data_IF_534072920917
#
_entry.id   IF_534072920917
#
_cell.length_a   1.000
_cell.length_b   1.000
_cell.length_c   1.000
_cell.angle_alpha   90.00
_cell.angle_beta   90.00
_cell.angle_gamma   90.00
#
_symmetry.space_group_name_H-M   'P 1'
#
loop_
_entity.id
_entity.type
_entity.pdbx_description
1 polymer ?
#
# COMPACT_ATOMS: atom_id res chain seq x y z
N UNK A 1 -4.55 2.13 -25.50
CA UNK A 1 -4.73 1.54 -24.41
C UNK A 1 -3.28 2.62 -23.73
N UNK A 2 -2.40 2.00 -23.80
CA UNK A 2 -1.46 2.94 -22.41
C UNK A 2 -0.62 4.16 -23.40
N UNK A 3 -0.51 4.82 -24.37
CA UNK A 3 -0.06 5.69 -25.22
C UNK A 3 -0.72 7.20 -24.80
N UNK A 4 -2.17 6.62 -24.84
CA UNK A 4 -3.01 8.18 -24.21
C UNK A 4 -3.29 8.17 -22.63
N UNK A 5 -2.78 6.76 -22.08
CA UNK A 5 -2.73 7.36 -20.42
C UNK A 5 -1.42 8.15 -20.00
N UNK A 6 -0.43 8.07 -21.00
CA UNK A 6 0.81 9.26 -20.48
C UNK A 6 0.17 10.29 -20.19
N UNK A 7 -0.36 10.65 -21.07
CA UNK A 7 -0.98 12.03 -21.55
C UNK A 7 -2.16 12.83 -20.38
N UNK A 8 -2.74 11.68 -20.41
CA UNK A 8 -4.31 12.26 -18.83
C UNK A 8 -3.90 12.04 -17.81
N UNK A 9 -2.62 11.22 -17.32
CA UNK A 9 -2.14 10.91 -16.20
C UNK A 9 -0.69 12.04 -15.98
N UNK A 10 0.24 12.26 -16.74
CA UNK A 10 0.51 13.54 -16.93
C UNK A 10 -0.47 15.08 -16.68
N UNK A 11 -0.99 15.22 -16.87
CA UNK A 11 -2.11 16.38 -16.73
C UNK A 11 -2.63 16.28 -15.20
N UNK A 12 -3.62 14.87 -14.98
CA UNK A 12 -3.60 14.44 -13.44
C UNK A 12 -2.85 14.96 -12.64
N UNK A 13 -1.64 14.70 -12.64
CA UNK A 13 -0.67 14.45 -11.53
C UNK A 13 -0.57 16.09 -11.66
N UNK A 14 -0.56 16.67 -12.36
CA UNK A 14 -0.26 18.03 -12.18
C UNK A 14 -0.98 18.77 -11.56
N UNK A 15 -2.05 18.32 -12.03
CA UNK A 15 -3.64 19.20 -11.76
C UNK A 15 -3.67 18.77 -9.83
N UNK A 16 -3.52 17.63 -9.57
CA UNK A 16 -3.42 16.98 -8.09
C UNK A 16 -1.95 17.75 -7.43
N UNK A 17 -1.15 18.24 -8.27
CA UNK A 17 -0.10 18.56 -7.34
C UNK A 17 -0.31 20.17 -7.01
N UNK A 18 -0.90 20.80 -8.16
CA UNK A 18 -0.95 22.09 -8.22
C UNK A 18 -2.70 22.19 -6.71
N UNK A 19 -2.94 21.14 -6.91
CA UNK A 19 -4.82 21.37 -5.52
C UNK A 19 -3.47 21.10 -4.42
N UNK A 20 -2.40 20.43 -4.28
CA UNK A 20 -2.05 19.91 -2.85
C UNK A 20 -1.30 21.41 -2.47
N UNK A 21 -0.63 21.81 -3.65
CA UNK A 21 0.11 23.37 -3.18
C UNK A 21 -0.49 23.96 -3.11
N UNK A 22 -2.03 24.45 -3.12
CA UNK A 22 -3.16 25.34 -3.53
C UNK A 22 -3.64 25.01 -1.57
N UNK A 23 -4.27 23.70 -1.63
CA UNK A 23 -4.58 22.75 -0.26
C UNK A 23 -3.42 23.50 1.18
N UNK A 24 -2.45 22.96 0.51
CA UNK A 24 -1.08 23.32 1.80
C UNK A 24 -1.34 25.46 1.64
N UNK A 25 -1.34 26.19 0.87
CA UNK A 25 -1.35 27.05 1.27
C UNK A 25 -2.84 27.58 2.03
N UNK A 26 -4.31 27.34 1.95
CA UNK A 26 -5.43 27.39 2.27
C UNK A 26 -4.90 27.11 3.84
N UNK A 27 -4.69 25.81 3.98
CA UNK A 27 -4.60 25.14 5.60
C UNK A 27 -3.63 25.72 6.29
N UNK A 28 -2.64 26.02 5.86
CA UNK A 28 -0.82 26.88 6.54
C UNK A 28 -1.58 28.19 6.81
N UNK A 29 -2.37 28.75 6.41
CA UNK A 29 -2.73 30.27 6.89
C UNK A 29 -3.95 30.47 7.62
N UNK A 30 -4.74 29.08 8.01
CA UNK A 30 -5.68 29.46 8.95
C UNK A 30 -5.25 29.86 10.31
N UNK A 31 -5.73 30.78 10.85
CA UNK A 31 -5.48 30.84 12.36
C UNK A 31 -5.89 30.69 13.45
N UNK A 32 -6.92 29.49 13.24
CA UNK A 32 -7.92 28.71 14.31
C UNK A 32 -7.57 27.29 14.13
N UNK A 33 -7.32 26.63 15.47
CA UNK A 33 -6.61 25.28 14.88
C UNK A 33 -7.85 24.60 16.32
N UNK A 34 -8.10 23.58 16.24
CA UNK A 34 -9.14 23.05 17.00
C UNK A 34 -8.30 22.25 17.67
N UNK A 35 -8.47 21.56 18.85
CA UNK A 35 -7.94 21.03 19.76
C UNK A 35 -8.19 19.41 18.97
N UNK A 36 -6.88 18.82 18.62
CA UNK A 36 -6.73 17.26 18.07
C UNK A 36 -7.42 16.32 19.06
N UNK A 37 -8.89 15.88 19.11
CA UNK A 37 -9.49 14.83 19.49
C UNK A 37 -9.57 13.45 18.79
N UNK A 38 -8.52 12.73 20.15
CA UNK A 38 -8.57 11.24 19.45
C UNK A 38 -7.77 10.93 20.36
N UNK A 39 -8.03 8.94 20.77
CA UNK A 39 -7.70 8.16 21.60
C UNK A 39 -6.44 7.48 20.61
N UNK A 40 -5.90 7.63 19.67
CA UNK A 40 -5.33 6.35 18.50
C UNK A 40 -4.01 6.69 18.97
N UNK A 41 -3.76 5.10 19.82
CA UNK A 41 -2.34 5.17 20.07
C UNK A 41 -1.24 5.23 18.98
N UNK A 42 -0.13 5.74 19.91
CA UNK A 42 1.56 5.89 18.08
C UNK A 42 1.45 4.66 17.66
N UNK A 43 1.62 3.41 18.45
CA UNK A 43 1.59 2.27 17.56
C UNK A 43 0.58 1.74 16.73
N UNK A 44 -0.78 2.11 16.52
CA UNK A 44 -1.62 2.18 15.71
C UNK A 44 -1.53 3.31 14.58
N UNK A 45 -1.29 3.93 14.75
CA UNK A 45 -0.59 4.96 14.22
C UNK A 45 0.33 5.03 12.87
N UNK A 46 1.12 4.44 13.75
CA UNK A 46 2.25 3.85 13.33
C UNK A 46 1.79 2.99 12.15
N UNK A 47 1.03 1.81 12.88
CA UNK A 47 0.75 0.71 12.02
C UNK A 47 0.14 1.02 10.50
N UNK A 48 -1.64 1.83 10.90
CA UNK A 48 -2.07 2.32 10.19
C UNK A 48 -1.48 3.28 8.81
N UNK A 49 -0.31 3.53 9.26
CA UNK A 49 0.52 4.53 8.04
C UNK A 49 1.17 3.54 7.31
N UNK A 50 1.57 2.10 7.68
CA UNK A 50 2.34 0.89 7.14
C UNK A 50 1.67 0.32 6.65
N UNK A 51 0.52 -0.43 6.73
CA UNK A 51 -0.21 -0.93 5.91
C UNK A 51 -0.94 -0.50 4.51
N UNK A 52 -1.09 0.85 4.29
CA UNK A 52 -1.01 1.62 3.02
C UNK A 52 -0.21 1.41 2.19
N UNK A 53 1.09 1.40 2.18
CA UNK A 53 2.30 1.29 1.65
C UNK A 53 2.83 -0.63 1.67
N UNK A 54 2.68 -0.88 2.10
CA UNK A 54 2.87 -2.67 2.06
C UNK A 54 1.73 -3.08 1.69
N UNK A 55 0.45 -2.72 0.82
CA UNK A 55 -0.67 -3.39 -0.22
C UNK A 55 0.03 -2.82 -1.56
N UNK A 56 0.96 -1.86 -1.96
CA UNK A 56 1.70 -1.43 -3.29
C UNK A 56 2.70 -2.23 -3.49
N UNK A 57 3.51 -3.02 -3.06
CA UNK A 57 4.68 -3.98 -3.03
C UNK A 57 4.98 -4.43 -4.17
N UNK A 58 3.42 -5.63 -4.87
CA UNK A 58 3.98 -5.37 -6.31
C UNK A 58 3.63 -4.68 -7.49
N UNK A 59 2.91 -3.51 -6.62
CA UNK A 59 3.26 -2.41 -8.34
C UNK A 59 4.32 -1.68 -8.08
N UNK A 60 5.04 -1.83 -7.33
CA UNK A 60 6.93 -0.87 -7.23
C UNK A 60 7.34 -1.56 -7.94
N UNK A 61 7.00 -3.13 -7.82
CA UNK A 61 8.29 -4.13 -8.97
C UNK A 61 7.71 -3.67 -10.15
N UNK A 62 6.37 -3.63 -10.53
CA UNK A 62 6.35 -3.65 -11.58
C UNK A 62 6.53 -2.54 -12.33
N UNK A 63 6.92 -1.56 -11.64
CA UNK A 63 6.97 0.17 -12.07
C UNK A 63 8.58 -0.14 -12.43
N UNK A 64 9.36 -0.77 -11.34
CA UNK A 64 10.96 -1.00 -10.98
C UNK A 64 11.72 -1.80 -12.48
N UNK A 65 11.15 -3.15 -12.41
CA UNK A 65 11.47 -4.01 -12.80
C UNK A 65 12.35 -3.87 -14.29
N UNK A 66 12.15 -2.72 -15.26
CA UNK A 66 12.67 -2.58 -16.48
C UNK A 66 13.47 -1.38 -15.97
N UNK A 67 14.27 -1.27 -14.79
CA UNK A 67 15.06 0.09 -14.51
C UNK A 67 16.53 -0.33 -14.67
N UNK A 68 17.21 0.30 -15.59
CA UNK A 68 18.27 0.52 -16.09
C UNK A 68 19.90 -0.25 -14.47
N UNK A 69 18.85 0.75 -13.64
CA UNK A 69 19.91 0.81 -11.98
C UNK A 69 18.79 0.73 -10.92
N UNK A 70 18.58 -1.06 -10.33
CA UNK A 70 17.40 -0.81 -9.62
C UNK A 70 18.09 -0.58 -7.95
N UNK A 71 19.06 -0.62 -7.91
CA UNK A 71 19.36 0.59 -6.83
C UNK A 71 19.11 1.93 -6.57
N UNK A 72 19.11 2.47 -7.36
CA UNK A 72 19.19 4.04 -7.64
C UNK A 72 17.45 4.36 -7.85
N UNK A 73 16.67 3.57 -8.49
CA UNK A 73 15.11 3.49 -8.48
C UNK A 73 14.45 3.16 -7.44
N UNK A 74 15.09 2.28 -6.32
CA UNK A 74 14.64 2.15 -5.38
C UNK A 74 14.66 3.13 -4.35
N UNK A 75 16.05 3.76 -4.29
CA UNK A 75 16.36 4.49 -3.33
C UNK A 75 15.61 5.88 -3.42
N UNK A 76 15.62 6.52 -4.86
CA UNK A 76 14.95 7.73 -5.20
C UNK A 76 13.06 7.33 -5.02
N UNK A 77 12.65 6.37 -4.73
CA UNK A 77 11.07 5.84 -4.73
C UNK A 77 10.83 5.98 -3.40
N UNK A 78 11.86 5.36 -2.54
CA UNK A 78 11.73 5.22 -1.66
C UNK A 78 12.20 7.14 -0.97
N UNK A 79 12.75 7.61 -1.44
CA UNK A 79 12.71 8.95 -0.63
C UNK A 79 11.67 9.86 -1.53
N UNK A 80 10.88 10.30 -2.67
CA UNK A 80 10.03 10.16 -2.99
C UNK A 80 8.96 10.42 -2.63
N UNK A 81 8.76 8.89 -1.99
CA UNK A 81 7.27 8.41 -1.60
C UNK A 81 7.04 8.97 -0.14
N UNK A 82 8.51 8.94 0.62
CA UNK A 82 8.76 9.62 2.08
C UNK A 82 8.05 11.06 1.61
N UNK A 83 8.82 11.95 1.11
CA UNK A 83 8.87 13.34 1.38
C UNK A 83 7.70 13.70 0.51
N UNK A 84 6.68 12.74 -0.12
CA UNK A 84 5.67 13.14 -0.86
C UNK A 84 4.31 12.78 0.00
N UNK A 85 4.71 11.85 1.08
CA UNK A 85 3.44 10.97 1.70
C UNK A 85 3.72 11.70 3.57
N UNK A 86 5.02 12.23 3.94
CA UNK A 86 5.06 13.60 4.85
C UNK A 86 4.05 14.63 4.76
N UNK A 87 4.23 15.74 3.43
CA UNK A 87 3.69 16.39 2.83
C UNK A 87 1.90 16.27 3.19
N UNK A 88 1.44 15.42 2.68
CA UNK A 88 0.14 14.88 2.32
C UNK A 88 -0.22 14.47 3.98
N UNK A 89 0.77 14.02 4.79
CA UNK A 89 0.04 13.68 6.27
C UNK A 89 0.13 15.10 6.51
N UNK A 90 0.91 15.67 6.45
CA UNK A 90 0.37 17.46 7.35
C UNK A 90 -0.37 18.08 6.69
N UNK A 91 -0.90 17.95 5.93
CA UNK A 91 -2.05 18.75 5.20
C UNK A 91 -3.34 18.03 5.42
N UNK A 92 -3.32 16.73 5.34
CA UNK A 92 -4.30 15.85 6.19
C UNK A 92 -4.93 16.18 7.20
N UNK A 93 -3.72 16.50 8.14
CA UNK A 93 -3.51 16.57 9.98
C UNK A 93 -4.22 18.42 9.99
N UNK A 94 -3.51 19.00 8.97
CA UNK A 94 -3.85 20.63 9.27
C UNK A 94 -5.16 20.92 8.82
N UNK A 95 -5.61 20.34 7.83
CA UNK A 95 -7.04 20.19 6.76
C UNK A 95 -8.12 19.57 8.06
N UNK A 96 -7.95 18.33 8.73
CA UNK A 96 -9.13 18.07 9.82
C UNK A 96 -8.96 19.04 11.10
N UNK A 97 -7.92 19.76 11.56
CA UNK A 97 -7.92 20.33 12.70
C UNK A 97 -8.36 21.81 12.29
N UNK A 98 -8.27 22.32 11.25
CA UNK A 98 -9.09 23.48 10.87
C UNK A 98 -10.59 23.17 10.40
N UNK A 99 -11.07 22.23 9.70
CA UNK A 99 -12.08 22.33 9.13
C UNK A 99 -13.16 21.32 10.07
N UNK A 100 -12.46 20.41 10.92
CA UNK A 100 -13.32 19.82 12.28
C UNK A 100 -13.95 18.24 11.26
N UNK A 101 -13.79 18.61 9.94
CA UNK A 101 -14.23 17.14 9.08
C UNK A 101 -13.11 16.51 9.18
N UNK A 102 -13.13 15.12 8.98
CA UNK A 102 -12.47 14.10 8.32
C UNK A 102 -12.91 13.53 6.54
N UNK A 103 -13.92 14.08 6.43
CA UNK A 103 -14.33 13.66 4.79
C UNK A 103 -13.58 15.19 3.95
N UNK A 104 -12.68 14.03 3.27
CA UNK A 104 -11.80 15.06 1.93
C UNK A 104 -12.81 15.80 1.24
N UNK A 105 -13.87 15.35 0.97
CA UNK A 105 -14.65 16.06 -0.01
C UNK A 105 -15.47 17.34 0.72
N UNK A 106 -15.86 17.20 1.96
CA UNK A 106 -16.29 18.49 3.02
C UNK A 106 -15.09 19.32 2.85
N UNK A 107 -13.82 18.00 3.54
CA UNK A 107 -12.69 19.54 3.35
C UNK A 107 -12.44 20.52 2.55
N UNK A 108 -12.51 20.06 1.17
CA UNK A 108 -12.70 21.21 -0.18
C UNK A 108 -13.84 22.10 0.13
N UNK A 109 -14.91 21.42 0.45
CA UNK A 109 -15.50 22.24 -0.10
C UNK A 109 -15.49 23.60 0.96
N UNK A 110 -15.05 23.22 2.39
CA UNK A 110 -14.81 23.76 3.43
C UNK A 110 -13.66 24.99 2.99
N UNK A 111 -12.85 24.32 2.30
CA UNK A 111 -12.07 25.19 2.12
C UNK A 111 -12.25 26.12 0.87
N UNK A 112 -13.11 26.27 0.24
CA UNK A 112 -13.44 26.83 -0.60
C UNK A 112 -13.19 26.53 -2.00
N UNK A 113 -12.59 25.10 -2.39
CA UNK A 113 -11.97 24.91 -3.45
C UNK A 113 -13.23 23.93 -4.15
N UNK A 114 -14.53 23.96 -3.87
CA UNK A 114 -15.62 23.90 -4.52
C UNK A 114 -15.80 22.54 -5.45
N UNK A 115 -16.85 21.89 -6.23
CA UNK A 115 -16.68 20.80 -7.19
C UNK A 115 -15.26 20.97 -8.36
N UNK A 116 -14.15 21.23 -8.26
CA UNK A 116 -13.02 21.49 -9.16
C UNK A 116 -12.51 20.81 -8.78
N UNK A 117 -11.62 20.78 -7.31
CA UNK A 117 -11.22 20.32 -6.50
C UNK A 117 -11.64 18.53 -6.75
N UNK A 118 -13.07 18.05 -5.91
CA UNK A 118 -13.50 17.11 -6.08
C UNK A 118 -13.05 16.34 -7.41
N UNK A 119 -13.72 17.14 -8.54
CA UNK A 119 -13.64 16.60 -10.11
C UNK A 119 -12.38 16.25 -10.54
N UNK A 120 -10.95 16.38 -9.60
CA UNK A 120 -9.60 16.50 -10.13
C UNK A 120 -9.45 15.04 -8.85
N UNK A 121 -9.92 15.10 -7.70
CA UNK A 121 -9.93 13.81 -6.98
C UNK A 121 -10.41 12.48 -7.80
N UNK A 122 -11.28 12.88 -8.00
CA UNK A 122 -12.23 11.43 -9.16
C UNK A 122 -11.17 11.07 -10.03
N UNK A 123 -10.56 12.51 -11.13
CA UNK A 123 -9.91 11.96 -11.96
C UNK A 123 -8.92 11.26 -11.34
N UNK A 124 -8.15 11.48 -10.66
CA UNK A 124 -6.72 10.84 -9.92
C UNK A 124 -7.24 9.64 -9.42
N UNK A 125 -8.37 9.52 -8.59
CA UNK A 125 -8.50 8.35 -8.07
C UNK A 125 -9.32 6.68 -9.53
N UNK A 126 -9.66 7.03 -10.90
CA UNK A 126 -9.65 6.49 -12.03
C UNK A 126 -8.12 6.21 -12.53
N UNK A 127 -7.37 7.30 -12.63
CA UNK A 127 -6.16 6.61 -12.83
C UNK A 127 -5.10 5.93 -12.08
N UNK A 128 -5.32 5.97 -10.52
CA UNK A 128 -4.74 5.19 -9.56
C UNK A 128 -5.18 3.87 -9.74
N UNK A 129 -6.64 3.27 -9.41
CA UNK A 129 -7.67 2.20 -9.98
C UNK A 129 -7.82 1.42 -11.20
N UNK A 130 -6.81 2.32 -12.26
CA UNK A 130 -6.74 1.39 -13.80
C UNK A 130 -5.47 1.06 -13.40
N UNK A 131 -4.20 1.54 -12.47
CA UNK A 131 -2.84 0.56 -12.74
C UNK A 131 -3.43 -0.33 -11.58
N UNK A 132 -3.90 -0.25 -10.63
CA UNK A 132 -4.35 -1.41 -9.69
C UNK A 132 -4.83 -2.90 -9.82
N UNK A 133 -6.03 -2.57 -11.03
CA UNK A 133 -6.51 -3.88 -12.11
C UNK A 133 -5.80 -4.07 -13.13
N UNK A 134 -4.38 -3.11 -13.44
CA UNK A 134 -3.37 -3.67 -14.32
C UNK A 134 -2.64 -4.46 -13.70
N UNK A 135 -2.22 -4.22 -12.44
CA UNK A 135 -1.50 -5.12 -11.84
C UNK A 135 -1.92 -6.31 -11.24
N UNK A 136 -3.34 -6.64 -11.20
CA UNK A 136 -3.52 -7.40 -10.98
C UNK A 136 -3.72 -8.81 -11.87
N UNK A 137 -4.30 -8.31 -13.07
CA UNK A 137 -4.07 -8.82 -14.94
C UNK A 137 -2.96 -8.66 -14.99
N UNK A 138 -2.03 -8.25 -14.56
CA UNK A 138 -0.87 -9.05 -15.01
C UNK A 138 0.21 -9.79 -13.86
N UNK A 139 -0.34 -9.21 -12.52
CA UNK A 139 0.07 -10.59 -11.57
C UNK A 139 -0.74 -11.75 -11.52
N UNK A 140 -2.09 -12.46 -12.09
CA UNK A 140 -2.76 -13.03 -12.38
C UNK A 140 -2.04 -13.91 -13.84
N UNK A 141 -1.69 -13.50 -14.94
CA UNK A 141 -1.07 -13.78 -16.54
C UNK A 141 0.33 -15.26 -15.71
N UNK A 142 1.11 -14.75 -14.38
CA UNK A 142 2.17 -15.41 -14.06
C UNK A 142 1.77 -16.89 -13.44
N UNK A 143 0.11 -17.08 -13.36
CA UNK A 143 -0.21 -17.99 -12.32
C UNK A 143 -0.80 -18.65 -13.73
N UNK A 144 -1.23 -18.11 -14.97
CA UNK A 144 -2.42 -19.17 -15.25
C UNK A 144 -2.10 -18.25 -16.86
N UNK A 145 -1.82 -19.13 -18.23
CA UNK A 145 -2.35 -17.66 -19.33
C UNK A 145 -3.19 -18.52 -19.87
N UNK A 146 -4.33 -19.40 -18.97
CA UNK A 146 -5.75 -19.63 -19.40
C UNK A 146 -6.54 -18.07 -19.59
N UNK A 147 -6.42 -17.46 -19.21
CA UNK A 147 -7.01 -16.09 -19.26
C UNK A 147 -6.32 -14.95 -19.45
N UNK A 148 -7.15 -14.28 -20.21
CA UNK A 148 -6.19 -13.04 -20.82
C UNK A 148 -5.80 -11.91 -19.36
N UNK A 149 -5.20 -11.08 -19.48
CA UNK A 149 -4.87 -10.33 -18.55
C UNK A 149 -5.79 -9.10 -18.16
N UNK A 150 -6.27 -8.74 -19.52
CA UNK A 150 -7.12 -7.96 -19.82
C UNK A 150 -8.83 -8.51 -19.33
N UNK A 151 -9.25 -9.73 -19.45
CA UNK A 151 -10.24 -10.18 -18.65
C UNK A 151 -9.92 -10.34 -16.63
N UNK A 152 -9.02 -10.64 -16.45
CA UNK A 152 -8.68 -10.60 -15.12
C UNK A 152 -9.10 -9.53 -14.63
N UNK A 153 -7.96 -8.51 -15.17
CA UNK A 153 -8.03 -6.76 -14.90
C UNK A 153 -9.43 -6.26 -14.87
N UNK A 154 -10.80 -6.63 -15.51
CA UNK A 154 -12.04 -6.46 -15.80
C UNK A 154 -13.08 -7.00 -14.95
N UNK A 155 -12.78 -8.55 -14.31
CA UNK A 155 -13.15 -9.13 -13.26
C UNK A 155 -12.57 -8.82 -11.93
N UNK A 156 -11.38 -8.24 -11.76
CA UNK A 156 -10.43 -7.57 -10.11
C UNK A 156 -11.98 -6.07 -10.62
N UNK A 157 -11.86 -5.62 -11.81
CA UNK A 157 -12.75 -4.05 -11.26
C UNK A 157 -14.08 -4.92 -11.14
N UNK A 158 -14.75 -5.69 -11.27
CA UNK A 158 -16.53 -5.56 -10.76
C UNK A 158 -15.98 -6.17 -9.76
N UNK A 159 -15.23 -7.44 -8.93
CA UNK A 159 -15.47 -7.93 -7.52
C UNK A 159 -14.69 -6.25 -6.85
N UNK A 160 -13.78 -5.82 -7.16
CA UNK A 160 -13.47 -4.60 -6.46
C UNK A 160 -14.42 -3.57 -6.16
N UNK A 161 -15.06 -3.00 -7.51
CA UNK A 161 -16.24 -2.32 -7.26
C UNK A 161 -17.13 -2.86 -6.37
N UNK A 162 -17.96 -4.12 -6.50
CA UNK A 162 -19.27 -4.64 -5.51
C UNK A 162 -18.68 -4.87 -4.00
N UNK A 163 -16.96 -4.86 -3.69
CA UNK A 163 -16.70 -4.80 -2.67
C UNK A 163 -16.98 -3.38 -2.01
N UNK A 164 -16.49 -2.31 -2.65
CA UNK A 164 -16.49 -1.04 -2.33
C UNK A 164 -17.84 -0.11 -2.63
N UNK A 165 -19.23 -1.14 -2.80
CA UNK A 165 -20.39 -0.83 -2.47
C UNK A 165 -20.86 -1.59 -1.35
N UNK A 166 -20.13 -2.98 -1.51
CA UNK A 166 -21.51 -3.30 -0.10
C UNK A 166 -20.85 -3.29 1.36
N UNK A 167 -18.84 -2.49 1.14
CA UNK A 167 -18.49 -2.53 2.42
C UNK A 167 -18.50 -1.33 3.28
N UNK A 168 -19.17 -0.84 4.40
CA UNK A 168 -19.07 -0.17 4.99
C UNK A 168 -17.45 0.65 5.03
N UNK A 169 -17.37 2.15 4.90
CA UNK A 169 -16.24 3.18 4.79
C UNK A 169 -15.47 2.84 6.08
N UNK A 170 -16.31 2.56 7.13
CA UNK A 170 -16.26 2.69 8.91
C UNK A 170 -15.60 1.40 8.75
N UNK A 171 -15.38 0.30 7.65
CA UNK A 171 -14.42 -0.79 7.74
C UNK A 171 -13.21 -0.72 7.52
N UNK A 172 -13.02 0.53 6.50
CA UNK A 172 -11.78 1.03 5.76
C UNK A 172 -10.58 0.21 6.74
N UNK A 173 -9.84 0.85 7.88
CA UNK A 173 -9.04 0.73 8.81
C UNK A 173 -9.25 -1.19 8.86
N UNK A 174 -9.86 -1.49 8.90
CA UNK A 174 -9.74 -3.44 9.33
C UNK A 174 -9.17 -3.69 7.89
N UNK A 175 -9.87 -3.58 7.14
CA UNK A 175 -9.53 -3.77 5.29
C UNK A 175 -8.28 -3.12 5.50
N UNK A 176 -7.56 -2.70 5.96
CA UNK A 176 -6.20 -2.59 5.66
C UNK A 176 -4.75 -3.22 6.58
N UNK A 177 -5.70 -3.18 7.11
CA UNK A 177 -5.07 -4.31 8.67
C UNK A 177 -5.32 -5.48 8.19
N UNK A 178 -6.66 -6.13 7.57
CA UNK A 178 -6.73 -7.35 6.73
C UNK A 178 -5.57 -7.44 5.83
N UNK A 179 -5.17 -6.78 5.15
CA UNK A 179 -4.48 -6.65 3.48
C UNK A 179 -2.89 -6.43 4.36
N UNK A 180 -2.70 -5.89 5.62
CA UNK A 180 -1.23 -5.92 6.32
C UNK A 180 -1.11 -7.15 6.27
N UNK A 181 -1.84 -8.03 7.03
CA UNK A 181 -1.66 -9.80 7.57
C UNK A 181 -1.26 -10.39 6.50
N UNK A 182 -1.92 -10.01 5.47
CA UNK A 182 -1.28 -10.95 4.32
C UNK A 182 0.23 -10.51 3.74
N UNK A 183 0.20 -9.20 3.47
CA UNK A 183 1.37 -9.08 2.77
C UNK A 183 2.42 -8.83 3.35
N UNK A 184 2.94 -8.64 4.67
CA UNK A 184 4.06 -8.62 5.50
C UNK A 184 4.84 -9.44 5.90
N UNK A 185 3.58 -10.72 6.31
CA UNK A 185 4.39 -11.98 6.23
C UNK A 185 4.96 -12.69 4.80
N UNK A 186 4.46 -11.96 3.51
CA UNK A 186 4.68 -12.40 2.37
C UNK A 186 5.91 -11.81 2.40
N UNK A 187 6.06 -10.83 2.33
CA UNK A 187 7.27 -9.70 1.90
C UNK A 187 8.62 -10.50 3.17
N UNK A 188 8.36 -10.51 4.47
CA UNK A 188 9.26 -11.16 4.76
C UNK A 188 10.06 -12.22 4.53
N UNK A 189 9.33 -13.14 4.04
CA UNK A 189 9.64 -14.37 3.57
C UNK A 189 10.37 -13.89 1.95
N UNK A 190 9.84 -13.08 1.14
CA UNK A 190 10.53 -12.86 0.61
C UNK A 190 11.98 -12.15 0.93
N UNK A 191 12.15 -11.23 1.25
CA UNK A 191 13.24 -10.64 1.69
C UNK A 191 14.12 -12.02 2.27
N UNK A 192 13.90 -12.52 2.81
CA UNK A 192 14.53 -13.85 3.52
C UNK A 192 15.22 -14.99 2.76
N UNK A 193 14.10 -15.31 1.80
CA UNK A 193 14.85 -16.15 0.70
C UNK A 193 15.58 -15.69 -0.36
N UNK A 194 15.24 -14.59 -0.67
CA UNK A 194 16.24 -13.79 -1.68
C UNK A 194 17.37 -13.35 -1.32
N UNK A 195 17.49 -12.07 -0.41
CA UNK A 195 18.94 -11.49 0.08
C UNK A 195 19.45 -12.17 1.31
N UNK A 196 19.19 -13.24 2.05
CA UNK A 196 19.29 -13.91 3.32
C UNK A 196 19.94 -15.26 2.79
N UNK A 197 19.10 -16.29 2.52
CA UNK A 197 19.52 -17.47 2.28
C UNK A 197 20.03 -18.12 0.99
N UNK A 198 19.57 -16.64 0.27
CA UNK A 198 20.12 -16.85 -1.34
C UNK A 198 19.55 -18.04 -2.45
N UNK A 199 18.10 -18.38 -1.73
CA UNK A 199 17.68 -19.64 -2.51
C UNK A 199 16.64 -18.87 -3.65
N UNK A 200 17.04 -20.23 -4.53
CA UNK A 200 16.21 -19.49 -5.94
C UNK A 200 15.15 -20.75 -5.88
N UNK A 201 14.02 -20.50 -5.83
CA UNK A 201 12.51 -21.03 -6.30
C UNK A 201 11.91 -21.05 -7.46
N UNK A 202 13.02 -20.26 -8.19
CA UNK A 202 11.77 -19.73 -9.67
C UNK A 202 11.63 -20.92 -10.59
N UNK A 203 11.77 -22.16 -10.13
CA UNK A 203 11.82 -23.50 -10.74
C UNK A 203 10.46 -24.26 -9.86
N UNK A 204 10.01 -23.40 -8.89
CA UNK A 204 8.95 -24.36 -7.88
C UNK A 204 7.71 -23.96 -8.06
N UNK A 205 6.79 -24.75 -8.00
CA UNK A 205 5.37 -23.74 -8.49
C UNK A 205 4.70 -23.55 -6.79
N UNK A 206 5.06 -24.03 -5.74
CA UNK A 206 4.74 -23.71 -4.30
C UNK A 206 5.80 -24.18 -3.83
N UNK A 207 6.04 -23.36 -2.70
CA UNK A 207 7.07 -24.14 -1.87
C UNK A 207 6.47 -24.23 0.13
N UNK A 208 6.30 -25.29 0.00
CA UNK A 208 4.95 -25.98 1.08
C UNK A 208 5.36 -25.05 2.47
N UNK A 209 6.94 -25.28 3.02
CA UNK A 209 7.31 -24.49 3.86
C UNK A 209 6.79 -23.47 4.21
N UNK A 210 7.56 -22.35 2.88
CA UNK A 210 6.76 -20.72 3.00
C UNK A 210 5.54 -20.86 2.96
N UNK A 211 4.87 -21.81 2.44
CA UNK A 211 3.01 -21.58 2.14
C UNK A 211 3.03 -21.49 4.01
N UNK A 212 3.35 -22.66 4.87
CA UNK A 212 2.96 -22.78 5.90
C UNK A 212 3.56 -21.51 6.80
N UNK A 213 4.77 -20.95 6.76
CA UNK A 213 5.35 -20.11 7.33
C UNK A 213 4.30 -18.96 7.45
N UNK A 214 4.20 -18.27 6.06
CA UNK A 214 3.06 -17.35 5.69
C UNK A 214 1.74 -17.30 6.28
N UNK A 215 1.48 -18.30 6.08
CA UNK A 215 -0.39 -18.59 6.96
C UNK A 215 0.15 -18.53 8.14
N UNK A 216 0.82 -19.01 8.75
CA UNK A 216 1.71 -18.71 10.76
C UNK A 216 1.64 -17.35 10.83
N UNK A 217 2.58 -16.13 10.02
CA UNK A 217 2.98 -15.17 9.90
C UNK A 217 1.57 -14.45 9.76
N UNK A 218 0.41 -14.68 9.18
CA UNK A 218 -0.85 -14.19 8.84
C UNK A 218 -1.23 -14.22 10.27
N UNK A 219 -1.83 -15.20 10.99
CA UNK A 219 -2.00 -15.94 12.47
C UNK A 219 -1.07 -14.83 13.26
N UNK A 220 -0.07 -14.83 13.53
CA UNK A 220 0.39 -13.81 14.30
C UNK A 220 0.80 -12.96 14.36
N UNK A 221 0.30 -11.76 13.03
CA UNK A 221 -0.10 -10.62 12.75
C UNK A 221 -1.32 -10.21 13.02
N UNK A 222 -2.43 -11.20 13.33
CA UNK A 222 -3.87 -11.08 14.02
C UNK A 222 -3.78 -11.22 15.17
N UNK A 223 -3.05 -11.60 15.66
CA UNK A 223 -2.44 -12.05 17.07
C UNK A 223 -2.31 -10.77 17.88
N UNK A 224 -0.84 -10.26 17.22
CA UNK A 224 -0.35 -9.05 17.82
C UNK A 224 -1.25 -7.64 17.39
N UNK A 225 -1.78 -7.36 16.71
CA UNK A 225 -2.68 -6.29 16.64
C UNK A 225 -3.52 -6.41 17.79
N UNK A 226 -3.54 -7.02 18.72
CA UNK A 226 -4.52 -6.91 19.72
C UNK A 226 -3.25 -6.49 20.95
N UNK A 227 -1.91 -6.68 20.71
CA UNK A 227 -1.25 -6.11 21.29
C UNK A 227 -0.86 -4.40 20.63
N UNK A 228 -0.63 -3.87 22.29
CA UNK A 228 -0.21 -2.45 21.81
C UNK A 228 1.79 -2.15 21.70
N UNK A 229 1.72 -2.09 20.63
CA UNK A 229 3.39 -1.75 20.71
C UNK A 229 3.96 -0.61 20.35
N UNK A 230 5.08 -0.18 20.22
CA UNK A 230 5.28 1.29 20.06
C UNK A 230 5.93 1.09 18.74
N UNK A 231 5.79 0.26 17.71
CA UNK A 231 6.68 0.18 16.47
C UNK A 231 5.39 -0.39 15.39
N UNK A 232 3.61 -0.13 15.97
CA UNK A 232 2.83 -1.24 15.21
C UNK A 232 3.24 -2.69 14.63
N UNK A 233 2.33 -3.40 14.70
CA UNK A 233 2.34 -4.80 14.56
C UNK A 233 3.00 -5.68 13.53
N UNK A 234 3.06 -4.64 12.15
CA UNK A 234 3.68 -5.48 10.82
C UNK A 234 5.68 -5.35 11.32
N UNK A 235 6.15 -4.38 11.92
CA UNK A 235 7.94 -4.70 12.52
C UNK A 235 8.01 -5.23 12.98
N UNK A 236 7.32 -6.55 14.33
CA UNK A 236 7.78 -7.22 15.36
C UNK A 236 7.32 -8.14 14.33
N UNK A 237 6.51 -8.20 13.75
CA UNK A 237 5.27 -9.64 12.74
C UNK A 237 6.57 -9.90 11.54
N UNK A 238 7.16 -8.38 10.88
CA UNK A 238 7.53 -9.33 9.76
C UNK A 238 9.44 -9.96 10.13
N UNK A 239 9.84 -9.11 11.70
CA UNK A 239 10.89 -9.74 12.25
C UNK A 239 10.81 -11.19 12.39
N UNK A 240 9.62 -11.84 13.18
CA UNK A 240 9.05 -13.19 13.49
C UNK A 240 9.06 -13.93 12.34
N UNK A 241 8.27 -13.48 11.19
CA UNK A 241 8.80 -14.33 10.25
C UNK A 241 9.71 -14.59 9.31
N UNK A 242 11.00 -13.11 9.00
CA UNK A 242 12.17 -13.37 8.78
C UNK A 242 12.79 -14.59 9.57
N UNK A 243 12.69 -14.68 10.71
CA UNK A 243 13.44 -15.71 11.99
C UNK A 243 13.23 -17.28 11.57
N UNK A 244 11.45 -16.93 11.44
CA UNK A 244 10.95 -18.35 10.93
C UNK A 244 11.68 -19.12 9.82
N UNK A 245 11.31 -18.00 8.58
CA UNK A 245 12.13 -18.30 7.35
C UNK A 245 13.06 -18.67 7.69
N UNK A 246 14.03 -18.02 7.92
CA UNK A 246 15.64 -18.24 8.22
C UNK A 246 15.95 -19.89 8.59
N UNK A 247 15.84 -19.83 9.73
CA UNK A 247 15.43 -20.87 10.55
C UNK A 247 15.02 -22.40 9.77
N UNK A 248 13.99 -22.33 9.43
CA UNK A 248 13.31 -23.60 8.41
C UNK A 248 14.09 -23.87 6.98
N UNK A 249 14.75 -22.76 7.01
CA UNK A 249 15.44 -22.80 5.22
C UNK A 249 16.88 -23.03 5.69
N UNK A 250 17.63 -22.74 6.91
CA UNK A 250 18.89 -23.53 7.30
C UNK A 250 18.84 -24.52 7.31
N UNK A 251 17.58 -24.91 8.04
CA UNK A 251 17.11 -27.10 8.52
C UNK A 251 17.22 -27.48 7.46
N UNK A 252 16.40 -26.98 6.55
CA UNK A 252 16.41 -27.78 5.05
C UNK A 252 17.41 -27.56 4.11
N UNK A 253 18.30 -27.20 4.34
CA UNK A 253 20.02 -27.26 3.96
C UNK A 253 20.41 -28.28 4.52
N UNK A 254 20.29 -28.29 5.83
CA UNK A 254 21.13 -29.43 6.78
C UNK A 254 21.06 -30.52 7.14
N UNK A 255 19.74 -30.85 6.52
CA UNK A 255 18.81 -31.91 6.55
C UNK A 255 18.82 -32.92 5.16
N UNK A 256 19.27 -32.03 3.46
CA UNK A 256 19.52 -31.75 2.83
C UNK A 256 20.75 -32.61 2.53
N UNK A 257 21.74 -32.50 3.08
CA UNK A 257 23.36 -32.46 2.92
C UNK A 257 24.08 -31.94 2.12
N UNK A 258 23.75 -30.16 1.38
CA UNK A 258 24.32 -29.41 0.51
C UNK A 258 24.16 -28.21 1.47
#
# INVERSE_FOLDING_TARGET
>A
GIKNLGKINAFTMAALFSLTVLLSLIIFRGDTATAAAGSMSFGSAVELSAAMPLSWLPLISDYTHNSSNPRKASLVSVLVYFAGSTWMYMIGLGASIFTGESDIARIMLSAGLGVAAVFIIVISTVTTTFLDVYSAGVSFSSITDRVSSTNTALIACIAGTALAVFTPIEQYENFLFLIGSVFAPMVSILITDFFILKNDHFSESLNISNFIIWIAGFVIYRWFMAMETVFGSTLPVMAAVMILAAAAGKTKKLISGK
#
